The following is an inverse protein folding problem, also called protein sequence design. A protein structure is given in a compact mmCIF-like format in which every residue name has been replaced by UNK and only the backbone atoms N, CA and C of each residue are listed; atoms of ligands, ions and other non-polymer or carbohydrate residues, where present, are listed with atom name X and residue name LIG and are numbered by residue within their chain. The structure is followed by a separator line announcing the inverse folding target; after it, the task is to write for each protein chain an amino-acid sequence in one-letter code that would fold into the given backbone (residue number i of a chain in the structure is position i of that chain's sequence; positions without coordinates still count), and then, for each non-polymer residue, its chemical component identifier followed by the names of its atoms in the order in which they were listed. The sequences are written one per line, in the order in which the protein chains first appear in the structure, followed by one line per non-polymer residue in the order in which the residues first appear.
data_IF_451763505969
#
_entry.id   IF_451763505969
#
_cell.length_a   1.000
_cell.length_b   1.000
_cell.length_c   1.000
_cell.angle_alpha   90.00
_cell.angle_beta   90.00
_cell.angle_gamma   90.00
#
_symmetry.space_group_name_H-M   'P 1'
#
loop_
_entity.id
_entity.type
_entity.pdbx_description
1 polymer ?
#
# COMPACT_ATOMS: atom_id res chain seq x y z
N UNK A 1 -38.04 34.61 22.48
CA UNK A 1 -36.91 34.61 22.06
C UNK A 1 -36.14 33.04 21.66
N UNK A 2 -35.47 32.41 20.41
CA UNK A 2 -34.64 32.23 20.43
C UNK A 2 -32.89 32.31 20.31
N UNK A 3 -32.14 31.36 21.12
CA UNK A 3 -31.15 31.73 19.61
C UNK A 3 -31.26 30.04 18.69
N UNK A 4 -31.10 30.16 17.86
CA UNK A 4 -31.12 29.48 16.40
C UNK A 4 -29.32 29.26 16.13
N UNK A 5 -29.00 28.69 17.18
CA UNK A 5 -27.24 28.88 16.43
C UNK A 5 -26.76 27.98 17.76
N UNK A 6 -26.30 26.50 17.02
CA UNK A 6 -25.84 25.23 16.81
C UNK A 6 -25.70 24.14 15.65
N UNK A 7 -26.50 25.01 14.22
CA UNK A 7 -25.97 24.06 13.51
C UNK A 7 -25.42 24.32 12.32
N UNK A 8 -24.01 24.98 13.14
CA UNK A 8 -23.32 25.80 12.22
C UNK A 8 -21.62 24.91 12.38
N UNK A 9 -21.27 24.13 11.70
CA UNK A 9 -19.64 24.19 11.49
C UNK A 9 -19.02 22.90 12.34
N UNK A 10 -19.92 21.92 11.84
CA UNK A 10 -18.96 20.82 11.60
C UNK A 10 -17.45 21.17 10.83
N UNK A 11 -16.38 21.58 11.44
CA UNK A 11 -15.37 22.70 11.28
C UNK A 11 -14.36 21.72 9.87
N UNK A 12 -13.54 21.81 9.01
CA UNK A 12 -12.93 20.89 8.08
C UNK A 12 -12.58 19.73 8.86
N UNK A 13 -11.63 20.05 10.39
CA UNK A 13 -10.92 18.94 10.85
C UNK A 13 -12.20 18.04 11.11
N UNK A 14 -13.20 18.55 11.58
CA UNK A 14 -14.20 17.24 11.56
C UNK A 14 -14.54 16.10 10.39
N UNK A 15 -14.74 17.14 9.61
CA UNK A 15 -15.04 16.35 7.87
C UNK A 15 -13.50 15.22 8.15
N UNK A 16 -12.77 16.19 7.82
CA UNK A 16 -11.34 15.37 7.45
C UNK A 16 -10.98 13.94 8.42
N UNK A 17 -11.89 14.39 9.71
CA UNK A 17 -11.53 13.29 10.53
C UNK A 17 -12.74 11.92 10.20
N UNK A 18 -13.61 12.60 9.94
CA UNK A 18 -14.77 11.13 9.29
C UNK A 18 -14.59 10.83 7.97
N UNK A 19 -13.65 11.43 6.74
CA UNK A 19 -13.41 10.86 6.15
C UNK A 19 -12.05 9.93 6.25
N UNK A 20 -11.14 10.78 6.92
CA UNK A 20 -10.18 9.56 7.84
C UNK A 20 -10.36 8.54 8.38
N UNK A 21 -12.16 8.40 9.39
CA UNK A 21 -12.57 7.23 9.78
C UNK A 21 -13.54 6.02 8.94
N UNK A 22 -13.60 6.89 7.30
CA UNK A 22 -14.38 5.92 6.31
C UNK A 22 -13.13 5.23 5.73
N UNK A 23 -12.13 5.54 5.65
CA UNK A 23 -11.16 5.02 4.88
C UNK A 23 -10.69 3.74 5.59
N UNK A 24 -10.23 4.39 7.15
CA UNK A 24 -9.59 3.24 7.80
C UNK A 24 -10.51 2.05 8.42
N UNK A 25 -12.21 2.29 7.80
CA UNK A 25 -12.97 0.98 8.11
C UNK A 25 -12.52 0.06 7.03
N UNK A 26 -12.11 0.07 5.69
CA UNK A 26 -11.99 -0.90 4.97
C UNK A 26 -10.80 -1.74 5.24
N UNK A 27 -11.46 -3.10 5.17
CA UNK A 27 -10.62 -4.14 6.13
C UNK A 27 -9.05 -4.34 5.23
N UNK A 28 -8.83 -3.47 4.13
CA UNK A 28 -7.49 -3.31 2.98
C UNK A 28 -6.88 -2.66 3.62
N UNK A 29 -7.40 -1.16 4.59
CA UNK A 29 -6.75 -0.13 5.17
C UNK A 29 -5.77 -0.49 6.37
N UNK A 30 -6.33 -1.96 7.26
CA UNK A 30 -5.80 -2.56 8.33
C UNK A 30 -3.88 -2.54 8.05
N UNK A 31 -3.61 -1.66 8.60
CA UNK A 31 -1.59 -1.39 8.74
C UNK A 31 -1.05 -3.00 8.63
N UNK A 32 -1.84 -4.17 9.45
CA UNK A 32 -1.03 -5.76 8.86
C UNK A 32 -0.89 -5.88 7.68
N UNK A 33 -2.19 -5.75 6.89
CA UNK A 33 -2.05 -6.51 6.12
C UNK A 33 -1.75 -5.47 4.60
N UNK A 34 -1.22 -4.07 5.06
CA UNK A 34 -0.03 -3.25 4.06
C UNK A 34 1.18 -3.56 3.71
N UNK A 35 1.51 -3.80 5.38
CA UNK A 35 2.98 -4.08 5.27
C UNK A 35 3.19 -5.33 5.57
N UNK A 36 2.21 -6.44 6.07
CA UNK A 36 3.25 -7.80 6.25
C UNK A 36 2.22 -9.06 4.63
N UNK A 37 0.69 -8.37 4.80
CA UNK A 37 0.29 -9.00 3.54
C UNK A 37 0.49 -8.86 2.06
N UNK A 38 0.84 -7.97 1.73
CA UNK A 38 1.41 -7.58 0.43
C UNK A 38 2.33 -7.28 0.35
N UNK A 39 3.68 -7.39 0.76
CA UNK A 39 4.71 -8.21 0.94
C UNK A 39 5.13 -9.57 0.74
N UNK A 40 4.29 -10.32 1.98
CA UNK A 40 4.07 -11.48 1.69
C UNK A 40 3.75 -12.37 0.29
N UNK A 41 2.57 -11.50 -0.03
CA UNK A 41 2.04 -11.82 -1.35
C UNK A 41 2.62 -11.50 -2.36
N UNK A 42 3.64 -10.70 -2.48
CA UNK A 42 4.86 -10.33 -3.83
C UNK A 42 6.00 -11.43 -3.53
N UNK A 43 6.73 -11.43 -2.39
CA UNK A 43 7.62 -12.06 -1.99
C UNK A 43 7.55 -14.06 -2.02
N UNK A 44 6.07 -14.42 -1.79
CA UNK A 44 6.14 -15.85 -1.96
C UNK A 44 6.40 -16.37 -3.65
N UNK A 45 6.02 -15.53 -4.82
CA UNK A 45 6.08 -16.32 -6.19
C UNK A 45 7.36 -16.09 -6.15
N UNK A 46 8.12 -14.35 -6.07
CA UNK A 46 9.52 -14.22 -6.61
C UNK A 46 10.16 -14.97 -5.52
N UNK A 47 10.18 -15.64 -4.51
CA UNK A 47 10.90 -16.60 -3.63
C UNK A 47 10.85 -17.75 -4.43
N UNK A 48 9.58 -18.71 -4.82
CA UNK A 48 9.15 -19.85 -5.65
C UNK A 48 10.26 -19.87 -6.64
N UNK A 49 9.88 -18.84 -7.75
CA UNK A 49 10.92 -18.57 -9.01
C UNK A 49 12.65 -18.97 -8.42
N UNK A 50 13.11 -18.02 -7.40
CA UNK A 50 14.51 -18.15 -7.24
C UNK A 50 14.43 -19.59 -6.65
N UNK A 51 13.84 -20.07 -5.48
CA UNK A 51 14.17 -21.42 -5.15
C UNK A 51 13.75 -22.60 -6.47
N UNK A 52 13.36 -22.60 -7.63
CA UNK A 52 13.50 -23.23 -9.00
C UNK A 52 14.86 -22.53 -9.87
N UNK A 53 15.19 -21.57 -9.80
CA UNK A 53 15.97 -21.45 -10.41
C UNK A 53 17.40 -21.67 -9.89
N UNK A 54 17.23 -21.52 -8.78
CA UNK A 54 18.78 -21.79 -8.00
C UNK A 54 19.00 -22.74 -7.28
N UNK A 55 17.32 -23.81 -6.74
CA UNK A 55 17.86 -24.84 -6.27
C UNK A 55 17.16 -25.97 -7.09
N UNK A 56 16.53 -25.99 -8.14
CA UNK A 56 15.35 -26.86 -8.97
C UNK A 56 14.41 -27.18 -8.42
N UNK A 57 14.21 -26.63 -7.30
CA UNK A 57 12.77 -27.14 -6.85
C UNK A 57 12.49 -26.03 -5.17
N UNK A 58 11.08 -26.11 -5.04
CA UNK A 58 10.58 -24.84 -4.15
C UNK A 58 11.04 -24.84 -2.45
N UNK A 59 11.44 -26.74 -2.57
CA UNK A 59 12.17 -27.24 -1.45
C UNK A 59 14.05 -27.38 -1.53
N UNK A 60 14.84 -26.85 -3.14
CA UNK A 60 15.57 -27.40 -2.60
C UNK A 60 16.68 -27.26 -1.52
N UNK A 61 16.65 -25.81 -1.54
CA UNK A 61 17.46 -25.36 -0.57
C UNK A 61 16.80 -25.82 1.08
N UNK A 62 16.15 -26.20 1.04
CA UNK A 62 15.58 -26.76 2.45
C UNK A 62 16.53 -27.95 2.65
N UNK A 63 16.59 -29.08 1.69
CA UNK A 63 17.10 -30.49 1.86
C UNK A 63 18.38 -30.27 1.90
N UNK A 64 19.09 -29.20 1.07
CA UNK A 64 20.72 -29.23 0.57
C UNK A 64 21.01 -28.44 1.97
N UNK A 65 20.66 -27.45 2.46
CA UNK A 65 21.12 -26.72 3.80
C UNK A 65 20.19 -26.07 5.43
N UNK A 66 19.23 -27.12 4.81
CA UNK A 66 18.30 -27.27 6.30
C UNK A 66 17.62 -25.72 6.09
N UNK A 67 16.34 -26.53 7.32
CA UNK A 67 15.44 -24.93 7.58
C UNK A 67 15.87 -23.81 7.87
N UNK A 68 17.42 -23.85 8.36
CA UNK A 68 17.29 -22.54 9.29
C UNK A 68 18.12 -20.92 8.00
N UNK A 69 18.47 -22.18 6.69
CA UNK A 69 19.26 -21.42 5.26
C UNK A 69 17.76 -21.04 4.89
N UNK A 70 16.92 -21.88 4.75
CA UNK A 70 15.49 -21.78 4.19
C UNK A 70 14.26 -20.34 4.12
N UNK A 71 14.48 -20.51 6.06
CA UNK A 71 14.19 -19.31 6.79
C UNK A 71 14.54 -18.37 6.55
N UNK A 72 15.50 -18.21 6.40
CA UNK A 72 16.69 -16.88 6.71
C UNK A 72 16.38 -16.26 5.40
N UNK A 73 16.32 -17.06 4.38
CA UNK A 73 16.45 -16.22 2.67
C UNK A 73 15.02 -16.03 2.33
N UNK A 74 14.55 -16.93 2.60
CA UNK A 74 12.53 -16.30 2.71
C UNK A 74 12.12 -14.64 3.42
N UNK A 75 13.55 -14.87 5.20
CA UNK A 75 12.50 -13.74 5.49
C UNK A 75 13.63 -12.58 5.39
N UNK A 76 14.73 -12.82 4.42
CA UNK A 76 15.30 -11.59 3.30
C UNK A 76 14.49 -11.46 2.39
N UNK A 77 14.41 -12.30 1.37
CA UNK A 77 13.17 -11.76 0.06
C UNK A 77 11.93 -10.92 0.75
N UNK A 78 11.36 -11.72 1.48
CA UNK A 78 10.46 -10.76 2.31
C UNK A 78 10.83 -9.40 2.99
N UNK A 79 11.75 -9.25 3.61
CA UNK A 79 12.30 -8.01 3.83
C UNK A 79 12.32 -7.33 3.02
N UNK A 80 13.17 -7.20 1.32
CA UNK A 80 13.39 -6.66 0.18
C UNK A 80 11.82 -6.70 -0.33
N UNK A 81 10.87 -7.01 -0.70
CA UNK A 81 9.61 -6.68 -0.85
C UNK A 81 8.89 -5.82 0.21
N UNK A 82 8.61 -6.26 1.24
CA UNK A 82 8.32 -5.14 2.41
C UNK A 82 9.20 -3.61 2.12
N UNK A 83 10.04 -3.96 1.91
CA UNK A 83 11.29 -2.04 2.03
C UNK A 83 10.57 -1.69 0.60
N UNK A 84 10.35 -2.28 -0.55
CA UNK A 84 9.96 -1.69 -1.80
C UNK A 84 7.80 -1.32 -1.45
N UNK A 85 7.24 -2.24 -0.93
CA UNK A 85 6.12 -1.27 -0.59
C UNK A 85 5.75 -0.28 -0.03
N UNK A 86 7.03 0.04 1.23
CA UNK A 86 7.09 1.17 2.07
C UNK A 86 7.23 1.60 1.54
N UNK A 87 8.81 1.97 0.33
CA UNK A 87 9.02 3.11 -0.60
C UNK A 87 7.85 3.38 -1.67
N UNK A 88 7.00 2.42 -2.27
CA UNK A 88 5.38 2.83 -3.03
C UNK A 88 4.52 3.66 -2.42
N UNK A 89 4.74 3.14 -1.24
CA UNK A 89 3.68 3.94 -0.02
C UNK A 89 3.90 4.92 0.05
N UNK A 90 5.18 5.43 0.51
CA UNK A 90 5.31 7.08 1.06
C UNK A 90 5.52 7.72 -0.39
N UNK A 91 5.88 6.96 -1.68
CA UNK A 91 5.71 7.68 -3.04
C UNK A 91 4.67 8.37 -3.17
N UNK A 92 3.82 7.36 -3.15
CA UNK A 92 2.47 7.89 -3.30
C UNK A 92 1.53 9.08 -2.64
N UNK A 93 2.19 8.65 -0.99
CA UNK A 93 1.74 9.23 0.29
C UNK A 93 2.16 10.87 -0.71
N UNK A 94 3.48 11.45 -0.90
CA UNK A 94 4.02 12.20 -1.38
C UNK A 94 3.27 13.22 -2.12
N UNK A 95 3.23 12.03 -3.53
CA UNK A 95 2.53 12.62 -4.29
C UNK A 95 1.06 12.81 -4.47
N UNK A 96 0.20 12.69 -3.73
CA UNK A 96 -0.83 12.72 -3.14
C UNK A 96 -1.09 14.40 -2.37
N UNK A 97 -0.02 14.32 -1.64
CA UNK A 97 0.35 15.81 -0.94
C UNK A 97 0.59 16.90 -1.59
N UNK A 98 1.66 16.75 -2.75
CA UNK A 98 2.25 17.63 -3.74
C UNK A 98 0.81 17.99 -4.55
N UNK A 99 0.36 16.76 -4.74
CA UNK A 99 -0.84 17.56 -5.95
C UNK A 99 -2.38 18.15 -5.12
N UNK A 100 -2.79 17.70 -3.76
CA UNK A 100 -3.55 18.94 -3.17
C UNK A 100 -3.21 19.94 -2.94
N UNK A 101 -1.68 20.13 -2.53
CA UNK A 101 -0.67 21.73 -2.12
C UNK A 101 -1.07 22.34 -3.55
N UNK A 102 -1.13 21.76 -4.84
CA UNK A 102 -0.95 22.22 -5.96
C UNK A 102 -2.54 22.80 -6.60
N UNK A 103 -3.39 21.68 -5.79
CA UNK A 103 -4.77 21.89 -5.94
C UNK A 103 -5.42 23.35 -4.93
N UNK A 104 -4.88 23.56 -3.87
CA UNK A 104 -5.02 24.01 -2.87
C UNK A 104 -4.85 26.09 -3.50
N UNK A 105 -3.32 25.95 -4.39
CA UNK A 105 -3.11 27.09 -4.81
C UNK A 105 -3.92 27.58 -6.36
N UNK A 106 -4.45 26.72 -7.10
CA UNK A 106 -5.15 26.72 -7.93
C UNK A 106 -6.65 26.65 -7.73
N UNK A 107 -7.42 26.18 -6.82
CA UNK A 107 -8.66 26.22 -6.86
C UNK A 107 -9.22 25.48 -5.25
N UNK A 108 -8.96 26.26 -4.13
CA UNK A 108 -9.17 26.20 -2.90
C UNK A 108 -10.67 25.07 -2.53
N UNK A 109 -11.66 25.78 -3.45
CA UNK A 109 -12.88 24.67 -3.33
C UNK A 109 -13.21 23.26 -3.62
N UNK A 110 -11.81 23.24 -4.55
CA UNK A 110 -12.03 21.77 -4.96
C UNK A 110 -11.05 20.74 -4.09
N UNK A 111 -10.07 20.82 -3.03
CA UNK A 111 -9.47 20.71 -2.51
C UNK A 111 -9.81 19.30 -1.70
N UNK A 112 -10.58 19.09 -1.26
CA UNK A 112 -11.61 17.98 -0.28
C UNK A 112 -11.90 16.81 -1.25
N UNK A 113 -12.75 17.00 -2.41
CA UNK A 113 -13.02 16.36 -3.25
C UNK A 113 -11.81 15.54 -3.89
N UNK A 114 -10.61 16.30 -4.01
CA UNK A 114 -9.23 15.96 -5.13
C UNK A 114 -8.67 15.00 -4.29
N UNK A 115 -8.40 15.60 -2.59
CA UNK A 115 -8.13 14.36 -1.77
C UNK A 115 -8.47 12.58 -1.57
N UNK A 116 -9.92 13.01 -1.78
CA UNK A 116 -10.54 11.77 -1.39
C UNK A 116 -10.32 10.80 -2.86
N UNK A 117 -10.50 11.65 -3.94
CA UNK A 117 -9.92 11.05 -4.96
C UNK A 117 -8.62 10.46 -5.15
N UNK A 118 -7.56 11.08 -4.96
CA UNK A 118 -6.59 10.65 -4.46
C UNK A 118 -6.19 9.53 -4.11
N UNK A 119 -6.21 9.69 -2.80
CA UNK A 119 -5.86 8.16 -1.60
C UNK A 119 -6.56 7.32 -2.01
N UNK A 120 -8.20 7.15 -2.92
CA UNK A 120 -8.67 6.00 -3.62
C UNK A 120 -7.62 5.60 -4.78
N UNK A 121 -7.52 6.47 -5.70
CA UNK A 121 -6.27 6.10 -6.60
C UNK A 121 -4.98 5.62 -5.82
N UNK A 122 -4.80 5.99 -5.44
CA UNK A 122 -3.86 5.96 -4.79
C UNK A 122 -3.52 4.50 -3.89
N UNK A 123 -4.76 4.05 -3.02
CA UNK A 123 -4.75 2.71 -2.49
C UNK A 123 -5.19 1.63 -3.54
N UNK A 124 -5.41 2.02 -4.74
CA UNK A 124 -5.78 1.39 -6.01
C UNK A 124 -4.47 0.89 -6.56
N UNK A 125 -3.46 1.88 -6.47
CA UNK A 125 -2.18 1.83 -7.63
C UNK A 125 -1.64 0.91 -6.71
N UNK A 126 -1.27 0.50 -5.32
CA UNK A 126 -1.03 0.51 -4.07
C UNK A 126 -0.78 -1.42 -4.29
N UNK A 127 -2.38 -1.58 -4.24
CA UNK A 127 -3.12 -2.83 -3.99
C UNK A 127 -3.31 -3.54 -5.54
N UNK A 128 -3.53 -3.10 -6.72
CA UNK A 128 -3.57 -3.58 -8.10
C UNK A 128 -2.58 -3.63 -8.92
N UNK A 129 -1.89 -1.99 -8.90
CA UNK A 129 -0.49 -1.97 -9.84
C UNK A 129 1.03 -2.85 -9.33
N UNK A 130 0.76 -2.58 -8.12
CA UNK A 130 2.28 -3.99 -7.76
C UNK A 130 1.59 -5.28 -7.81
N UNK A 131 0.88 -5.80 -7.86
CA UNK A 131 1.00 -7.31 -8.37
C UNK A 131 0.18 -7.39 -9.80
N UNK A 132 -0.30 -6.47 -10.48
CA UNK A 132 -0.20 -6.39 -11.90
C UNK A 132 0.82 -6.26 -12.33
N UNK A 133 1.93 -4.85 -12.23
CA UNK A 133 3.08 -5.15 -12.59
C UNK A 133 4.10 -6.35 -12.35
N UNK A 134 3.95 -6.94 -11.39
CA UNK A 134 4.75 -7.93 -11.45
C UNK A 134 4.33 -9.61 -11.77
N UNK A 135 2.74 -9.64 -12.25
CA UNK A 135 2.52 -10.89 -13.17
C UNK A 135 3.01 -10.20 -14.27
N UNK A 136 2.80 -9.06 -14.79
CA UNK A 136 3.21 -8.45 -16.18
C UNK A 136 4.91 -9.03 -16.10
N UNK A 137 5.33 -9.05 -15.31
CA UNK A 137 7.30 -9.33 -15.11
C UNK A 137 7.31 -10.75 -15.30
N UNK A 138 6.58 -11.44 -14.61
CA UNK A 138 6.77 -13.00 -14.79
C UNK A 138 5.89 -13.69 -15.84
N UNK A 139 5.15 -12.83 -16.22
CA UNK A 139 4.34 -13.30 -17.83
C UNK A 139 4.89 -13.24 -19.05
N UNK A 140 5.74 -11.63 -19.21
CA UNK A 140 6.54 -11.35 -20.25
C UNK A 140 7.72 -11.59 -20.58
N UNK A 141 8.71 -12.21 -20.27
CA UNK A 141 10.17 -12.50 -20.18
C UNK A 141 11.53 -10.96 -19.68
#
# INVERSE_FOLDING_TARGET
GAPLAEAGEEGPAARYAMARQRLRRHRLARPAWKYLGLPLLLALPAFALHQHIAYGGLLGEYRSYGLAAYLSAFGLWWAAWAVGVLMASAAVRAGIEALAWLGLLWRPALALPMREGLESAGLALLYLGLPAWLALRLLGG
#
